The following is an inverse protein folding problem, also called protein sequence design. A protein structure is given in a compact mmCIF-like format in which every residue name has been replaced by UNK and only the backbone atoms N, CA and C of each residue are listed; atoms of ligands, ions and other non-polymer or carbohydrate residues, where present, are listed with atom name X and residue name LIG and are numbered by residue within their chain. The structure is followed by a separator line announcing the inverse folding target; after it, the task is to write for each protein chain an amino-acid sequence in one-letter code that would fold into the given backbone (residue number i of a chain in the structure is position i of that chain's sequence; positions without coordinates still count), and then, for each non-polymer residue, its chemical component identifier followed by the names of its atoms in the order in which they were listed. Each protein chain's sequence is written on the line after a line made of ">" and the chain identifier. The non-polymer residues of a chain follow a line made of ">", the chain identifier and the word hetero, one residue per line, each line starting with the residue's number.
data_IF_031902419580
#
_entry.id   IF_031902419580
#
_cell.length_a   1.000
_cell.length_b   1.000
_cell.length_c   1.000
_cell.angle_alpha   90.00
_cell.angle_beta   90.00
_cell.angle_gamma   90.00
#
_symmetry.space_group_name_H-M   'P 1'
#
loop_
_entity.id
_entity.type
_entity.pdbx_description
1 polymer ?
#
# COMPACT_ATOMS: atom_id res chain seq x y z
N UNK A 1 19.90 76.44 -66.02
CA UNK A 1 19.03 76.20 -64.72
C UNK A 1 18.20 75.31 -65.35
N UNK A 2 17.86 74.63 -63.90
CA UNK A 2 16.78 74.03 -63.14
C UNK A 2 15.50 73.78 -64.41
N UNK A 3 14.73 72.66 -64.65
CA UNK A 3 14.11 71.44 -63.86
C UNK A 3 13.48 70.96 -63.78
N UNK A 4 13.73 69.40 -64.43
CA UNK A 4 12.48 68.46 -63.98
C UNK A 4 11.24 68.56 -64.73
N UNK A 5 10.43 67.78 -65.01
CA UNK A 5 10.77 66.47 -64.84
C UNK A 5 9.59 65.34 -65.42
N UNK A 6 10.29 64.04 -65.46
CA UNK A 6 9.79 62.54 -66.34
C UNK A 6 7.84 62.58 -65.92
N UNK A 7 7.08 62.74 -66.84
CA UNK A 7 7.38 61.34 -67.97
C UNK A 7 6.59 59.90 -67.35
N UNK A 8 5.46 59.78 -67.56
CA UNK A 8 4.21 58.48 -67.99
C UNK A 8 4.51 57.42 -67.02
N UNK A 9 2.94 57.22 -66.71
CA UNK A 9 2.22 56.14 -67.21
C UNK A 9 2.43 55.05 -66.30
N UNK A 10 1.20 54.02 -66.10
CA UNK A 10 0.60 53.01 -64.97
C UNK A 10 1.35 51.79 -66.04
N UNK A 11 1.90 50.86 -65.05
CA UNK A 11 1.00 49.13 -65.70
C UNK A 11 1.34 48.36 -63.75
N UNK A 12 -0.20 48.00 -63.47
CA UNK A 12 0.07 46.25 -62.83
C UNK A 12 0.28 45.19 -63.72
N UNK A 13 1.17 44.20 -63.10
CA UNK A 13 0.75 42.57 -62.70
C UNK A 13 1.46 42.10 -62.60
N UNK A 14 1.37 40.83 -61.88
CA UNK A 14 1.99 39.65 -61.67
C UNK A 14 2.34 39.54 -60.33
N UNK A 15 1.70 38.33 -59.45
CA UNK A 15 1.48 37.32 -59.34
C UNK A 15 3.07 36.71 -58.69
N UNK A 16 2.60 36.24 -57.39
CA UNK A 16 3.71 34.88 -56.73
C UNK A 16 4.79 34.59 -56.30
N UNK A 17 4.53 33.67 -54.83
CA UNK A 17 5.33 32.75 -54.19
C UNK A 17 5.97 33.54 -52.78
N UNK A 18 5.80 32.69 -51.98
CA UNK A 18 6.24 32.19 -51.13
C UNK A 18 8.15 32.56 -50.91
N UNK A 19 7.97 32.87 -49.54
CA UNK A 19 9.17 32.08 -49.02
C UNK A 19 8.94 32.34 -47.41
N UNK A 20 8.71 31.17 -46.63
CA UNK A 20 8.72 31.13 -45.39
C UNK A 20 10.16 31.50 -44.78
N UNK A 21 9.84 32.47 -43.82
CA UNK A 21 10.92 32.82 -42.96
C UNK A 21 10.81 31.80 -41.73
N UNK A 22 11.75 30.88 -42.01
CA UNK A 22 12.30 29.78 -40.83
C UNK A 22 13.03 30.77 -39.37
N UNK A 23 11.39 30.87 -38.60
CA UNK A 23 11.50 31.57 -37.11
C UNK A 23 11.76 29.95 -36.49
N UNK A 24 13.07 29.90 -36.16
CA UNK A 24 12.95 28.49 -35.21
C UNK A 24 12.27 28.68 -33.62
N UNK A 25 11.31 27.53 -33.37
CA UNK A 25 10.11 27.64 -32.37
C UNK A 25 11.47 27.28 -31.06
N UNK A 26 11.61 28.13 -30.00
CA UNK A 26 12.76 27.84 -29.03
C UNK A 26 11.63 27.30 -28.29
N UNK A 27 10.89 26.56 -28.60
CA UNK A 27 9.75 26.48 -27.98
C UNK A 27 9.76 24.57 -27.31
N UNK A 28 10.94 23.91 -27.74
CA UNK A 28 11.15 22.49 -28.01
C UNK A 28 12.01 21.67 -26.62
N UNK A 29 12.73 22.69 -25.96
CA UNK A 29 13.53 22.40 -24.69
C UNK A 29 13.08 22.28 -23.42
N UNK A 30 11.64 22.74 -23.47
CA UNK A 30 10.80 22.97 -21.58
C UNK A 30 9.94 21.37 -21.61
N UNK A 31 9.74 21.05 -22.97
CA UNK A 31 8.65 20.00 -22.28
C UNK A 31 9.39 18.78 -22.00
N UNK A 32 11.17 18.19 -21.76
CA UNK A 32 11.65 16.99 -21.55
C UNK A 32 11.88 17.42 -20.04
N UNK A 33 11.53 17.60 -19.31
CA UNK A 33 12.14 18.07 -17.54
C UNK A 33 10.52 17.52 -17.00
N UNK A 34 9.63 17.57 -17.56
CA UNK A 34 8.16 17.51 -16.84
C UNK A 34 7.77 15.50 -17.03
N UNK A 35 8.93 15.07 -17.65
CA UNK A 35 8.45 13.53 -17.74
C UNK A 35 9.34 12.39 -16.96
N UNK A 36 10.13 13.33 -16.07
CA UNK A 36 10.84 12.43 -14.74
C UNK A 36 10.39 11.94 -13.53
N UNK A 37 9.07 12.63 -13.51
CA UNK A 37 8.36 12.80 -11.88
C UNK A 37 7.31 11.79 -11.78
N UNK A 38 7.11 11.10 -12.54
CA UNK A 38 5.97 9.49 -12.47
C UNK A 38 6.66 8.58 -12.41
N UNK A 39 8.00 7.98 -12.12
CA UNK A 39 8.32 6.90 -11.41
C UNK A 39 7.20 6.68 -10.48
N UNK A 40 6.44 6.14 -10.35
CA UNK A 40 5.24 5.60 -9.74
C UNK A 40 6.02 4.47 -9.10
N UNK A 41 6.46 3.99 -7.93
CA UNK A 41 6.49 2.52 -7.39
C UNK A 41 6.04 1.73 -8.19
N UNK A 42 6.53 1.05 -9.66
CA UNK A 42 5.90 0.36 -10.29
C UNK A 42 7.20 -1.56 -9.59
N UNK A 43 6.66 -1.49 -8.43
CA UNK A 43 6.82 -3.02 -7.92
C UNK A 43 7.09 -3.89 -8.86
N UNK A 44 7.74 -4.51 -9.27
CA UNK A 44 7.92 -5.38 -10.30
C UNK A 44 7.24 -6.81 -9.94
N UNK A 45 6.45 -7.06 -10.20
CA UNK A 45 5.38 -8.46 -10.58
C UNK A 45 5.95 -9.58 -10.89
N UNK A 46 6.37 -10.38 -10.13
CA UNK A 46 6.61 -11.79 -10.43
C UNK A 46 7.36 -12.91 -9.60
N UNK A 47 6.85 -13.39 -8.70
CA UNK A 47 6.87 -14.95 -8.05
C UNK A 47 5.92 -15.51 -7.27
N UNK A 48 5.20 -16.14 -7.55
CA UNK A 48 4.26 -16.46 -7.19
C UNK A 48 5.10 -17.99 -6.12
N UNK A 49 5.87 -17.76 -5.07
CA UNK A 49 6.90 -18.39 -4.69
C UNK A 49 7.58 -18.25 -3.53
N UNK A 50 8.58 -17.39 -3.72
CA UNK A 50 8.35 -16.16 -2.30
C UNK A 50 8.35 -14.77 -1.87
N UNK A 51 7.80 -15.82 -1.02
CA UNK A 51 6.38 -14.71 0.12
C UNK A 51 8.16 -13.81 1.13
N UNK A 52 7.68 -12.49 0.07
CA UNK A 52 8.14 -11.44 1.17
C UNK A 52 7.21 -11.22 2.26
N UNK A 53 6.61 -12.35 3.34
CA UNK A 53 6.28 -11.86 4.26
C UNK A 53 6.82 -12.09 5.46
N UNK A 54 7.00 -10.60 5.66
CA UNK A 54 7.81 -9.95 6.99
C UNK A 54 8.11 -10.85 7.95
N UNK A 55 9.20 -11.41 8.22
CA UNK A 55 9.46 -12.68 8.76
C UNK A 55 8.89 -12.64 10.72
N UNK A 56 8.12 -13.51 10.54
CA UNK A 56 7.17 -13.58 12.57
C UNK A 56 8.48 -14.16 13.21
N UNK A 57 9.38 -13.64 13.19
CA UNK A 57 10.86 -14.06 14.07
C UNK A 57 10.93 -14.43 15.57
N UNK A 58 10.22 -12.84 16.17
CA UNK A 58 9.99 -12.72 17.11
C UNK A 58 7.96 -13.41 17.92
N UNK A 59 7.64 -14.32 17.30
CA UNK A 59 6.38 -14.54 17.21
C UNK A 59 6.33 -15.72 18.15
N UNK A 60 5.43 -15.99 18.90
CA UNK A 60 5.24 -17.48 19.99
C UNK A 60 4.07 -17.90 18.92
N UNK A 61 4.37 -19.69 18.76
CA UNK A 61 3.60 -20.20 18.80
C UNK A 61 2.00 -20.51 19.41
N UNK A 62 0.63 -20.30 18.35
CA UNK A 62 -0.34 -20.49 19.49
C UNK A 62 -0.86 -21.73 20.30
N UNK A 63 0.02 -22.66 20.10
CA UNK A 63 -0.27 -24.16 20.76
C UNK A 63 -1.75 -24.67 20.00
N UNK A 64 -1.44 -25.71 20.26
CA UNK A 64 -2.55 -26.90 19.71
C UNK A 64 -4.25 -26.40 19.65
N UNK A 65 -4.30 -26.33 21.37
CA UNK A 65 -5.94 -25.87 21.53
C UNK A 65 -5.90 -24.43 21.07
N UNK A 66 -5.41 -23.25 20.98
CA UNK A 66 -5.50 -22.38 20.71
C UNK A 66 -5.50 -22.12 18.98
N UNK A 67 -4.85 -23.38 18.33
CA UNK A 67 -4.70 -23.46 16.80
C UNK A 67 -6.39 -24.04 16.43
N UNK A 68 -6.60 -24.45 17.10
CA UNK A 68 -7.73 -25.36 16.82
C UNK A 68 -8.88 -25.19 16.96
N UNK A 69 -9.07 -23.83 17.95
CA UNK A 69 -10.13 -22.96 18.02
C UNK A 69 -9.87 -21.50 16.77
N UNK A 70 -8.52 -21.50 16.95
CA UNK A 70 -8.69 -20.02 15.12
C UNK A 70 -8.54 -20.63 14.31
N UNK A 71 -8.73 -21.87 13.73
CA UNK A 71 -9.05 -22.55 12.58
C UNK A 71 -10.87 -22.74 12.01
N UNK A 72 -11.82 -22.43 13.41
CA UNK A 72 -13.16 -22.59 13.24
C UNK A 72 -14.01 -21.21 13.73
N UNK A 73 -12.50 -20.59 14.72
CA UNK A 73 -13.36 -19.42 14.95
C UNK A 73 -14.30 -18.78 14.00
N UNK A 74 -15.76 -18.19 14.57
CA UNK A 74 -16.25 -17.24 14.09
C UNK A 74 -16.09 -15.87 14.40
N UNK A 75 -16.33 -14.76 14.00
CA UNK A 75 -16.18 -13.27 14.43
C UNK A 75 -16.61 -13.19 16.18
N UNK A 76 -16.48 -12.43 16.89
CA UNK A 76 -16.75 -12.98 18.13
C UNK A 76 -16.77 -13.77 19.06
N UNK A 77 -16.42 -15.15 18.96
CA UNK A 77 -16.21 -16.61 19.23
C UNK A 77 -15.46 -15.95 20.53
N UNK A 78 -15.67 -17.14 21.45
CA UNK A 78 -14.94 -17.36 22.87
C UNK A 78 -14.51 -18.49 23.16
N UNK A 79 -13.39 -18.57 23.93
CA UNK A 79 -13.22 -19.60 24.44
C UNK A 79 -12.47 -19.59 25.49
N UNK A 80 -12.36 -20.79 26.71
CA UNK A 80 -11.43 -20.34 27.55
C UNK A 80 -10.18 -21.61 27.15
N UNK A 81 -8.76 -21.55 27.35
CA UNK A 81 -8.07 -22.39 27.62
C UNK A 81 -7.59 -22.55 28.40
N UNK A 82 -7.03 -23.37 29.26
CA UNK A 82 -6.50 -24.60 30.23
C UNK A 82 -4.94 -24.60 30.28
N UNK A 83 -4.66 -24.26 28.92
CA UNK A 83 -3.11 -23.85 28.21
C UNK A 83 -3.25 -23.23 27.21
N UNK A 84 -2.28 -21.69 27.25
CA UNK A 84 -2.19 -20.72 25.92
C UNK A 84 -0.89 -20.20 26.41
N UNK A 85 -0.24 -19.31 25.07
CA UNK A 85 0.76 -18.26 25.43
C UNK A 85 0.70 -17.40 25.90
N UNK A 86 -0.46 -17.01 26.58
CA UNK A 86 -0.79 -16.12 28.08
C UNK A 86 -0.53 -16.80 29.10
N UNK A 87 -0.25 -17.87 29.04
CA UNK A 87 -0.82 -18.89 30.61
C UNK A 87 -1.40 -19.29 30.43
N UNK A 88 -1.97 -20.17 31.43
CA UNK A 88 -3.10 -21.09 31.84
C UNK A 88 -4.56 -20.18 32.21
N UNK A 89 -5.52 -20.66 32.11
CA UNK A 89 -6.86 -20.07 32.07
C UNK A 89 -7.19 -18.68 32.11
N UNK A 90 -7.16 -18.13 30.46
CA UNK A 90 -7.27 -17.33 29.91
C UNK A 90 -8.91 -17.46 28.98
N UNK A 91 -9.66 -16.64 29.05
CA UNK A 91 -10.62 -16.37 27.99
C UNK A 91 -10.24 -15.46 26.80
N UNK A 92 -10.47 -16.00 25.34
CA UNK A 92 -10.00 -15.28 24.48
C UNK A 92 -11.34 -15.35 23.41
N UNK A 93 -11.40 -13.77 23.00
CA UNK A 93 -12.59 -13.04 22.48
C UNK A 93 -11.41 -13.16 21.00
N UNK A 94 -12.16 -13.94 19.63
CA UNK A 94 -11.56 -13.62 18.79
C UNK A 94 -12.18 -12.51 18.10
N UNK A 95 -11.91 -11.15 17.41
CA UNK A 95 -12.41 -10.45 16.72
C UNK A 95 -12.37 -10.86 15.23
N UNK A 96 -12.55 -9.36 14.58
CA UNK A 96 -12.65 -9.85 12.92
C UNK A 96 -11.09 -10.13 11.94
N UNK A 97 -11.39 -10.81 11.26
CA UNK A 97 -10.04 -11.46 10.56
C UNK A 97 -9.76 -10.14 9.06
N UNK A 98 -8.62 -10.36 9.22
CA UNK A 98 -8.46 -9.42 8.12
C UNK A 98 -6.68 -9.96 7.46
N UNK A 99 -6.75 -9.40 6.18
CA UNK A 99 -5.62 -9.34 5.52
C UNK A 99 -4.35 -8.46 6.17
N UNK A 100 -3.20 -9.10 6.67
CA UNK A 100 -2.40 -8.08 7.00
C UNK A 100 -0.97 -7.45 5.61
N UNK A 101 -0.56 -6.13 5.62
CA UNK A 101 0.43 -6.02 4.45
C UNK A 101 1.67 -6.60 4.79
N UNK A 102 2.16 -7.71 5.50
CA UNK A 102 2.16 -8.70 5.76
C UNK A 102 2.00 -10.16 4.41
N UNK A 103 1.05 -9.95 4.36
CA UNK A 103 0.56 -11.33 3.16
C UNK A 103 -0.07 -12.09 4.37
N UNK A 104 -0.36 -12.38 5.89
CA UNK A 104 -0.50 -13.03 6.62
C UNK A 104 -1.91 -12.89 6.87
N UNK A 105 -3.09 -14.18 6.86
CA UNK A 105 -4.37 -13.83 7.57
C UNK A 105 -4.23 -13.48 9.19
N UNK A 106 -4.89 -12.69 9.24
CA UNK A 106 -4.68 -12.15 10.81
C UNK A 106 -6.18 -12.27 11.47
N UNK A 107 -5.86 -12.12 12.69
CA UNK A 107 -7.21 -11.99 13.68
C UNK A 107 -7.02 -11.47 15.03
N UNK A 108 -7.31 -10.13 15.28
CA UNK A 108 -7.30 -9.10 16.97
C UNK A 108 -8.10 -10.58 17.98
N UNK A 109 -7.59 -10.46 19.23
CA UNK A 109 -7.48 -11.08 20.20
C UNK A 109 -7.82 -10.69 21.31
N UNK A 110 -8.54 -10.86 22.20
CA UNK A 110 -9.04 -9.98 23.31
C UNK A 110 -8.64 -11.00 24.19
N UNK A 111 -7.57 -10.82 25.21
CA UNK A 111 -7.49 -12.46 25.94
C UNK A 111 -7.37 -11.54 27.54
N UNK A 112 -8.02 -12.19 28.64
CA UNK A 112 -8.05 -12.03 29.76
C UNK A 112 -8.14 -12.98 30.97
N UNK A 113 -8.00 -12.67 32.05
CA UNK A 113 -7.82 -13.85 33.06
C UNK A 113 -9.09 -13.67 34.01
N UNK A 114 -10.09 -14.68 33.94
CA UNK A 114 -11.17 -14.69 34.97
C UNK A 114 -12.79 -13.89 34.51
N UNK A 115 -13.13 -13.79 34.90
CA UNK A 115 -14.61 -13.41 35.13
C UNK A 115 -14.68 -11.93 35.20
N UNK A 116 -14.14 -10.94 34.50
CA UNK A 116 -14.07 -9.51 34.50
C UNK A 116 -14.83 -9.09 33.36
N UNK A 117 -15.28 -8.14 33.16
CA UNK A 117 -16.23 -7.56 32.02
C UNK A 117 -14.84 -6.89 30.67
N UNK A 118 -15.43 -7.22 29.79
CA UNK A 118 -14.16 -6.87 28.25
C UNK A 118 -13.61 -5.71 27.91
N UNK A 119 -13.57 -4.35 29.00
CA UNK A 119 -12.81 -3.60 29.36
C UNK A 119 -11.54 -3.15 29.03
N UNK A 120 -10.31 -4.55 29.01
CA UNK A 120 -8.95 -4.59 29.37
C UNK A 120 -8.15 -5.51 29.14
N UNK A 121 -9.17 -6.52 27.96
CA UNK A 121 -8.07 -7.61 27.30
C UNK A 121 -6.61 -7.11 27.13
N UNK A 122 -5.84 -7.60 27.02
CA UNK A 122 -4.51 -7.53 26.37
C UNK A 122 -5.07 -7.42 25.14
N UNK A 123 -4.82 -6.70 24.11
CA UNK A 123 -4.78 -6.28 22.42
C UNK A 123 -3.73 -7.26 21.72
N UNK A 124 -3.98 -8.70 21.33
CA UNK A 124 -3.36 -9.53 20.84
C UNK A 124 -3.87 -10.04 19.47
N UNK A 125 -2.62 -10.05 18.73
CA UNK A 125 -2.80 -10.61 17.34
C UNK A 125 -2.33 -11.93 17.03
N UNK A 126 -3.10 -12.65 16.32
CA UNK A 126 -2.57 -14.36 15.81
C UNK A 126 -3.00 -13.83 14.22
N UNK A 127 -1.88 -14.53 13.91
CA UNK A 127 -1.76 -14.52 12.33
C UNK A 127 -1.27 -15.87 12.00
N UNK A 128 -1.84 -16.43 10.46
CA UNK A 128 -1.63 -18.07 10.31
C UNK A 128 -0.56 -17.98 8.96
N UNK A 129 0.68 -18.28 9.45
CA UNK A 129 1.91 -18.83 8.65
C UNK A 129 1.65 -19.76 7.91
N UNK A 130 1.71 -19.86 6.55
CA UNK A 130 1.48 -20.88 5.82
C UNK A 130 2.15 -21.96 5.82
N UNK A 131 1.92 -23.62 6.03
CA UNK A 131 2.91 -24.76 5.78
C UNK A 131 3.34 -24.46 8.42
N UNK A 132 3.20 -23.41 8.86
CA UNK A 132 3.80 -23.43 10.15
C UNK A 132 2.22 -23.03 11.46
N UNK A 133 1.14 -23.10 10.67
CA UNK A 133 0.39 -22.76 11.68
C UNK A 133 -0.14 -21.48 12.05
N UNK A 134 -0.77 -21.02 13.48
CA UNK A 134 -1.09 -19.62 13.52
C UNK A 134 -0.35 -19.60 15.10
N UNK A 135 0.32 -18.13 15.02
CA UNK A 135 1.37 -17.21 15.74
C UNK A 135 0.94 -16.18 16.32
N UNK A 136 1.06 -16.13 17.63
CA UNK A 136 0.51 -14.87 18.01
C UNK A 136 1.60 -14.08 18.66
N UNK A 137 1.14 -12.08 18.76
CA UNK A 137 2.27 -11.47 18.77
C UNK A 137 1.34 -10.63 19.61
N UNK A 138 1.98 -9.72 20.20
CA UNK A 138 1.31 -8.39 21.32
C UNK A 138 1.13 -7.22 20.08
N UNK A 139 0.09 -6.57 20.72
CA UNK A 139 0.12 -5.34 20.01
C UNK A 139 0.53 -4.15 20.61
N UNK A 140 1.90 -3.82 19.73
CA UNK A 140 2.58 -2.26 20.58
C UNK A 140 1.64 -1.15 20.53
N UNK A 141 0.64 -0.85 19.10
CA UNK A 141 0.27 0.27 19.22
C UNK A 141 -0.86 0.41 20.13
N UNK A 142 -1.43 -0.52 20.89
CA UNK A 142 -1.96 -0.30 22.01
C UNK A 142 -1.53 0.50 23.44
N UNK A 143 -0.35 0.57 23.57
CA UNK A 143 0.37 0.97 24.28
C UNK A 143 0.38 2.84 24.77
N UNK A 144 -0.01 3.61 23.51
CA UNK A 144 -0.11 4.74 23.68
C UNK A 144 -1.53 5.28 23.67
N UNK A 145 -1.67 5.22 24.84
CA UNK A 145 -3.55 6.43 24.85
C UNK A 145 -2.90 7.18 25.75
#
# INVERSE_FOLDING_TARGET
>A
MQHTQHVRRPQALARSQTRARRDKPVWLAATLVLAAGLSGCAAPGGQPGAADTLSMADATPAGPALSAFLERAPDGAVTTLAASPWGGNVTVYARERYFAASGHECLRLDVSRGAVPAALGSGEVACRVAARGWYTQRLVTEVVR
#
